data_IF_086219031740
#
_entry.id   IF_086219031740
#
_cell.length_a   1.000
_cell.length_b   1.000
_cell.length_c   1.000
_cell.angle_alpha   90.00
_cell.angle_beta   90.00
_cell.angle_gamma   90.00
#
_symmetry.space_group_name_H-M   'P 1'
#
loop_
_entity.id
_entity.type
_entity.pdbx_description
1 polymer ?
#
# COMPACT_ATOMS: atom_id res chain seq x y z
N UNK A 1 -3.83 0.06 -6.23
CA UNK A 1 -3.89 -1.84 -6.42
C UNK A 1 -4.74 -2.94 -5.78
N UNK A 2 -5.50 -3.56 -5.86
CA UNK A 2 -6.12 -4.33 -4.78
C UNK A 2 -5.58 -5.14 -4.06
N UNK A 3 -6.58 -6.07 -2.97
CA UNK A 3 -5.36 -6.58 -2.83
C UNK A 3 -5.31 -8.42 -2.68
N UNK A 4 -5.63 -8.40 -3.78
CA UNK A 4 -4.51 -9.81 -4.63
C UNK A 4 -3.60 -9.03 -5.10
N UNK A 5 -3.42 -8.37 -5.95
CA UNK A 5 -2.22 -7.45 -6.66
C UNK A 5 -1.21 -7.55 -5.53
N UNK A 6 -1.72 -6.97 -4.18
CA UNK A 6 -0.76 -6.67 -3.25
C UNK A 6 0.05 -7.97 -2.51
N UNK A 7 -1.06 -8.68 -2.53
CA UNK A 7 -0.67 -10.07 -1.91
C UNK A 7 0.54 -11.23 -3.05
N UNK A 8 -0.04 -10.97 -4.37
CA UNK A 8 0.79 -11.82 -5.44
C UNK A 8 2.53 -11.05 -5.18
N UNK A 9 2.50 -9.37 -5.40
CA UNK A 9 3.70 -8.55 -5.27
C UNK A 9 4.37 -9.03 -4.05
N UNK A 10 4.00 -9.61 -3.33
CA UNK A 10 4.66 -8.82 -1.61
C UNK A 10 4.87 -10.53 -1.21
N UNK A 11 4.49 -11.66 -1.94
CA UNK A 11 4.82 -13.25 -1.88
C UNK A 11 3.90 -13.36 -0.80
N UNK A 12 2.94 -12.80 -0.15
CA UNK A 12 2.46 -12.97 1.36
C UNK A 12 0.72 -13.52 1.01
N UNK A 13 0.23 -14.02 2.00
CA UNK A 13 -1.23 -14.14 1.82
C UNK A 13 -2.08 -13.42 1.85
N UNK A 14 -3.44 -13.27 1.21
CA UNK A 14 -4.14 -12.35 1.29
C UNK A 14 -4.95 -11.81 2.34
N UNK A 15 -4.77 -12.61 3.25
CA UNK A 15 -5.40 -12.51 4.82
C UNK A 15 -4.08 -11.44 5.54
N UNK A 16 -2.74 -11.84 5.52
CA UNK A 16 -2.21 -11.22 6.04
C UNK A 16 -1.83 -9.86 5.79
N UNK A 17 -2.44 -9.67 4.18
CA UNK A 17 -2.06 -8.00 3.67
C UNK A 17 -3.27 -7.46 3.60
N UNK A 18 -4.28 -8.01 3.73
CA UNK A 18 -5.53 -7.56 4.03
C UNK A 18 -6.24 -7.03 5.74
N UNK A 19 -5.18 -7.33 6.84
CA UNK A 19 -5.04 -7.10 8.16
C UNK A 19 -4.33 -6.05 8.15
N UNK A 20 -3.08 -5.78 7.16
CA UNK A 20 -2.09 -4.72 7.56
C UNK A 20 -2.83 -3.62 6.87
N UNK A 21 -3.24 -3.88 5.64
CA UNK A 21 -4.04 -2.52 5.01
C UNK A 21 -5.24 -2.01 6.11
N UNK A 22 -5.59 -2.72 6.52
CA UNK A 22 -6.94 -2.36 6.98
C UNK A 22 -6.45 -1.47 8.39
N UNK A 23 -5.18 -1.64 9.21
CA UNK A 23 -4.33 -1.21 9.66
C UNK A 23 -3.75 0.09 9.61
N UNK A 24 -3.02 0.34 8.40
CA UNK A 24 -2.41 1.60 7.66
C UNK A 24 -3.91 2.52 6.58
N UNK A 25 -4.99 1.79 6.95
CA UNK A 25 -6.22 2.83 6.56
C UNK A 25 -6.99 3.29 7.85
N UNK A 26 -6.75 2.36 9.14
CA UNK A 26 -7.36 3.07 10.42
C UNK A 26 -6.14 4.42 10.68
N UNK A 27 -4.83 4.02 10.69
CA UNK A 27 -3.71 5.10 10.40
C UNK A 27 -3.53 6.17 9.29
N UNK A 28 -4.60 6.36 8.65
CA UNK A 28 -4.48 7.33 7.51
C UNK A 28 -3.49 7.04 6.33
N UNK A 29 -2.86 6.66 5.94
CA UNK A 29 -1.84 5.84 5.82
C UNK A 29 -1.35 5.73 4.58
N UNK A 30 -3.03 4.92 4.61
CA UNK A 30 -3.42 4.89 2.72
C UNK A 30 -5.06 4.91 2.77
N UNK A 31 -5.59 5.19 1.68
CA UNK A 31 -6.68 5.43 1.01
C UNK A 31 -7.17 4.39 0.35
N UNK A 32 -8.72 4.27 0.44
CA UNK A 32 -9.48 3.59 -0.26
C UNK A 32 -10.23 3.86 -1.67
N UNK A 33 -10.38 3.55 -2.88
CA UNK A 33 -11.91 3.53 -3.74
C UNK A 33 -12.00 2.76 -4.29
N UNK A 34 -13.43 2.41 -4.36
CA UNK A 34 -14.10 1.54 -4.64
C UNK A 34 -14.02 1.46 -6.61
N UNK A 35 -14.11 0.21 -7.02
CA UNK A 35 -13.90 0.14 -8.73
C UNK A 35 -14.42 -0.83 -8.93
N UNK A 36 -15.81 -0.94 -9.28
CA UNK A 36 -17.12 -2.16 -9.42
C UNK A 36 -16.81 -2.99 -8.26
N UNK A 37 -16.63 -4.30 -8.29
CA UNK A 37 -16.91 -5.19 -7.32
C UNK A 37 -15.33 -4.91 -6.24
N UNK A 38 -14.14 -4.31 -6.82
CA UNK A 38 -13.29 -4.20 -6.33
C UNK A 38 -12.90 -3.15 -5.43
N UNK A 39 -11.79 -3.80 -4.08
CA UNK A 39 -11.49 -1.98 -3.34
C UNK A 39 -9.80 -1.94 -3.93
N UNK A 40 -9.57 -0.71 -4.42
CA UNK A 40 -8.29 0.14 -4.83
C UNK A 40 -7.48 1.07 -3.78
N UNK A 41 -6.37 0.25 -3.31
CA UNK A 41 -5.56 0.88 -2.03
C UNK A 41 -4.32 1.83 -2.74
N UNK A 42 -4.31 3.17 -2.41
CA UNK A 42 -3.70 3.95 -2.64
C UNK A 42 -2.89 4.42 -1.49
N UNK A 43 -1.61 5.21 -1.69
CA UNK A 43 -1.21 6.02 -0.45
C UNK A 43 -1.57 7.50 -0.47
N UNK A 44 -2.44 7.94 0.96
CA UNK A 44 -3.02 9.38 1.37
C UNK A 44 -1.75 9.96 1.00
N UNK A 45 -2.25 11.19 -0.39
CA UNK A 45 -1.61 12.12 -0.75
C UNK A 45 -0.59 13.20 0.22
N UNK A 46 -1.08 13.36 1.21
CA UNK A 46 -0.82 14.67 1.98
C UNK A 46 0.44 14.85 3.17
N UNK A 47 0.57 13.71 3.57
CA UNK A 47 1.77 13.74 4.31
C UNK A 47 2.74 12.13 4.33
N UNK A 48 2.17 10.99 3.69
CA UNK A 48 2.75 9.96 3.22
C UNK A 48 3.55 9.55 2.13
N UNK A 49 3.23 10.19 0.80
CA UNK A 49 3.97 10.30 0.11
C UNK A 49 5.36 10.79 0.33
N UNK A 50 5.71 11.78 0.55
CA UNK A 50 6.40 12.32 0.75
C UNK A 50 8.05 11.62 1.50
N UNK A 51 7.59 11.21 2.36
CA UNK A 51 8.12 10.13 3.34
C UNK A 51 8.56 8.63 2.61
N UNK A 52 7.04 7.99 2.45
CA UNK A 52 7.97 7.09 1.04
C UNK A 52 8.36 7.24 0.26
N UNK A 53 8.57 8.16 -0.56
CA UNK A 53 9.34 8.64 -1.83
C UNK A 53 10.94 9.13 -1.07
N UNK A 54 11.27 9.64 0.63
CA UNK A 54 12.61 9.63 0.58
C UNK A 54 12.73 7.95 1.20
N UNK A 55 12.18 7.07 1.50
CA UNK A 55 12.27 5.92 2.19
C UNK A 55 12.87 4.79 0.96
N UNK A 56 12.02 5.17 -0.32
CA UNK A 56 12.27 4.21 -1.47
C UNK A 56 13.87 4.87 -2.13
N UNK A 57 13.84 6.41 -2.18
CA UNK A 57 15.18 6.83 -2.75
C UNK A 57 16.24 6.36 -2.25
N UNK A 58 16.21 6.42 -0.67
CA UNK A 58 17.34 5.98 0.49
C UNK A 58 17.84 4.26 0.87
N UNK A 59 16.84 3.46 0.09
CA UNK A 59 16.27 1.94 -0.06
C UNK A 59 16.57 1.39 -1.20
N UNK A 60 15.27 1.77 -1.81
CA UNK A 60 15.15 0.75 -2.96
C UNK A 60 16.16 1.08 -4.64
N UNK A 61 16.14 2.69 -4.33
CA UNK A 61 17.06 2.76 -5.53
C UNK A 61 18.68 2.98 -5.16
N UNK A 62 19.18 2.01 -4.08
CA UNK A 62 20.38 1.52 -3.90
C UNK A 62 20.83 0.19 -4.33
N UNK A 63 19.62 -0.13 -4.53
CA UNK A 63 19.05 -1.87 -4.49
C UNK A 63 19.22 -2.04 -6.35
N UNK A 64 19.21 -1.20 -7.28
CA UNK A 64 18.78 -1.36 -8.61
C UNK A 64 20.80 -1.31 -9.08
#
# INVERSE_FOLDING_TARGET
MNVTQLAEALGSSQARVSQQLMRLRGEGVVQTRRHGKQVIYQLAQDEVAPVVSVLRDTFCRRLA
#
